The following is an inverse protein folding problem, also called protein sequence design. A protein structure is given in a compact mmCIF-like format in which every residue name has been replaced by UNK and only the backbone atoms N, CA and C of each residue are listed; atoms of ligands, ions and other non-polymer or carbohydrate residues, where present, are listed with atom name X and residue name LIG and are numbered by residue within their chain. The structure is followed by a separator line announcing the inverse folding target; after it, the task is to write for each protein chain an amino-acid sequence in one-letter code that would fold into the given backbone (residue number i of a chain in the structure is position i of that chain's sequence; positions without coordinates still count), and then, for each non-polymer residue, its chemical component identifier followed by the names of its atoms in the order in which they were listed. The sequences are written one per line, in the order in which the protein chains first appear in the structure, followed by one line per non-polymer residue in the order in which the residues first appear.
data_IF_167138001027
#
_entry.id   IF_167138001027
#
_cell.length_a   1.000
_cell.length_b   1.000
_cell.length_c   1.000
_cell.angle_alpha   90.00
_cell.angle_beta   90.00
_cell.angle_gamma   90.00
#
_symmetry.space_group_name_H-M   'P 1'
#
loop_
_entity.id
_entity.type
_entity.pdbx_description
1 polymer ?
#
# COMPACT_ATOMS: atom_id res chain seq x y z
N UNK A 1 4.47 54.47 2.35
CA UNK A 1 4.17 52.81 2.31
C UNK A 1 4.59 52.39 3.40
N UNK A 2 3.94 51.37 3.92
CA UNK A 2 5.03 50.14 4.84
C UNK A 2 5.98 48.89 3.88
N UNK A 3 7.00 48.39 4.43
CA UNK A 3 7.90 47.64 4.37
C UNK A 3 7.25 46.78 4.49
N UNK A 4 6.96 45.94 3.78
CA UNK A 4 7.03 44.29 3.79
C UNK A 4 8.29 43.35 4.39
N UNK A 5 7.80 43.26 5.65
CA UNK A 5 8.50 42.48 6.32
C UNK A 5 8.87 41.01 5.96
N UNK A 6 9.85 40.30 5.34
CA UNK A 6 9.56 38.98 5.16
C UNK A 6 9.75 38.21 6.24
N UNK A 7 8.28 37.56 6.10
CA UNK A 7 8.27 36.25 7.01
C UNK A 7 9.43 35.12 6.92
N UNK A 8 10.50 34.87 7.72
CA UNK A 8 11.19 34.25 7.35
C UNK A 8 11.45 32.83 7.95
N UNK A 9 10.01 32.66 8.98
CA UNK A 9 10.40 31.95 10.04
C UNK A 9 8.73 30.70 9.57
N UNK A 10 8.42 30.49 8.55
CA UNK A 10 8.00 29.21 8.29
C UNK A 10 8.76 28.28 7.71
N UNK A 11 8.40 27.03 8.69
CA UNK A 11 9.42 26.13 7.76
C UNK A 11 9.16 25.51 6.38
N UNK A 12 9.60 25.64 5.41
CA UNK A 12 9.48 25.50 3.83
C UNK A 12 9.04 23.90 3.87
N UNK A 13 8.18 22.71 3.97
CA UNK A 13 8.20 21.90 4.02
C UNK A 13 8.29 21.45 2.08
N UNK A 14 9.60 20.73 1.43
CA UNK A 14 9.32 20.16 0.70
C UNK A 14 7.92 19.97 -0.21
N UNK A 15 8.09 20.44 -1.07
CA UNK A 15 7.03 20.52 -2.70
C UNK A 15 6.81 18.99 -2.69
N UNK A 16 7.46 17.73 -2.97
CA UNK A 16 7.70 16.30 -3.39
C UNK A 16 8.48 15.80 -2.42
N UNK A 17 8.22 14.94 -2.68
CA UNK A 17 8.61 13.01 -1.19
C UNK A 17 10.27 12.66 -2.46
N UNK A 18 10.36 12.18 -2.07
CA UNK A 18 11.56 11.00 -2.47
C UNK A 18 10.66 9.88 -1.62
N UNK A 19 11.62 8.72 -2.78
CA UNK A 19 11.80 7.56 -1.86
C UNK A 19 13.09 7.59 -1.15
N UNK A 20 13.03 6.38 0.23
CA UNK A 20 13.99 6.63 1.71
C UNK A 20 15.13 5.82 0.63
N UNK A 21 15.14 4.85 -0.58
CA UNK A 21 16.75 4.12 -1.23
C UNK A 21 16.80 5.51 -2.09
N UNK A 22 16.29 5.97 -2.32
CA UNK A 22 17.04 7.82 -3.41
C UNK A 22 17.59 8.57 -2.79
N UNK A 23 16.91 8.82 -1.07
CA UNK A 23 17.46 10.04 -0.11
C UNK A 23 18.88 9.25 0.33
N UNK A 24 18.90 8.08 0.74
CA UNK A 24 19.90 7.22 1.14
C UNK A 24 21.52 7.03 -0.14
N UNK A 25 20.90 6.95 -1.29
CA UNK A 25 21.71 6.98 -2.44
C UNK A 25 22.28 8.15 -2.57
N UNK A 26 21.54 9.20 -2.51
CA UNK A 26 22.23 10.95 -2.51
C UNK A 26 22.96 11.02 -1.41
N UNK A 27 22.45 10.53 0.13
CA UNK A 27 23.39 10.81 1.03
C UNK A 27 24.69 9.89 1.10
N UNK A 28 24.99 8.87 0.04
CA UNK A 28 26.19 8.27 0.21
C UNK A 28 26.19 6.73 0.72
N UNK A 29 24.96 6.68 0.95
CA UNK A 29 24.57 5.13 1.54
C UNK A 29 24.48 4.00 0.74
N UNK A 30 23.70 4.04 -0.08
CA UNK A 30 23.83 2.48 -0.94
C UNK A 30 24.71 2.37 -1.91
N UNK A 31 25.97 3.10 -1.97
CA UNK A 31 27.13 2.79 -3.09
C UNK A 31 27.17 0.94 -3.11
N UNK A 32 27.11 -0.03 -2.38
CA UNK A 32 27.36 -1.27 -2.56
C UNK A 32 26.54 -2.22 -2.11
N UNK A 33 24.84 -1.82 -1.85
CA UNK A 33 23.96 -2.90 -1.47
C UNK A 33 23.18 -3.40 -2.33
N UNK A 34 23.23 -3.13 -3.40
CA UNK A 34 22.71 -4.22 -4.45
C UNK A 34 23.09 -5.65 -4.63
N UNK A 35 24.27 -5.82 -4.24
CA UNK A 35 24.73 -7.54 -4.48
C UNK A 35 23.94 -8.33 -2.71
N UNK A 36 22.78 -8.77 -3.29
CA UNK A 36 22.30 -9.47 -2.02
C UNK A 36 23.61 -10.36 -1.60
N UNK A 37 23.37 -10.26 -0.21
CA UNK A 37 23.92 -11.31 0.59
C UNK A 37 23.87 -12.73 0.17
N UNK A 38 25.24 -13.40 0.00
CA UNK A 38 25.27 -15.01 -0.34
C UNK A 38 24.83 -15.33 0.92
N UNK A 39 23.44 -16.41 1.08
CA UNK A 39 23.57 -17.34 2.00
C UNK A 39 24.24 -17.36 3.21
N UNK A 40 24.06 -16.73 4.33
CA UNK A 40 24.95 -16.94 5.39
C UNK A 40 24.57 -18.32 5.90
N UNK A 41 25.34 -19.46 6.00
CA UNK A 41 25.64 -20.63 7.03
C UNK A 41 26.10 -19.96 7.85
N UNK A 42 25.53 -19.66 9.01
CA UNK A 42 26.56 -19.88 10.67
C UNK A 42 26.09 -18.51 11.50
N UNK A 43 26.01 -18.82 12.74
CA UNK A 43 25.39 -18.25 13.80
C UNK A 43 26.40 -16.68 14.28
N UNK A 44 26.75 -15.80 13.32
CA UNK A 44 27.49 -15.12 13.84
C UNK A 44 27.47 -13.71 12.35
N UNK A 45 26.85 -12.37 13.17
CA UNK A 45 26.38 -11.84 12.16
C UNK A 45 27.29 -10.52 12.49
N UNK A 46 28.43 -10.85 11.50
CA UNK A 46 29.74 -10.03 11.51
C UNK A 46 28.98 -8.65 10.53
N UNK A 47 28.76 -7.86 11.76
CA UNK A 47 28.35 -6.03 10.78
C UNK A 47 29.93 -5.82 10.02
N UNK A 48 30.50 -6.33 9.29
CA UNK A 48 31.60 -5.40 8.76
C UNK A 48 31.65 -4.56 7.91
N UNK A 49 31.08 -3.05 9.59
CA UNK A 49 32.05 -2.10 9.00
C UNK A 49 32.65 -2.18 8.76
N UNK A 50 32.57 -1.68 6.95
CA UNK A 50 33.67 -0.82 5.95
C UNK A 50 33.77 0.41 6.43
N UNK A 51 34.94 0.92 6.68
CA UNK A 51 34.99 2.03 6.81
C UNK A 51 34.49 2.83 5.99
N UNK A 52 33.06 3.15 5.59
CA UNK A 52 32.77 3.93 4.38
C UNK A 52 33.07 5.59 5.15
N UNK A 53 33.76 6.20 4.37
CA UNK A 53 34.09 7.72 4.44
C UNK A 53 33.37 8.30 3.85
N UNK A 54 32.02 8.35 5.08
CA UNK A 54 30.71 9.25 5.06
C UNK A 54 31.26 10.71 4.68
N UNK A 55 31.44 11.13 3.46
CA UNK A 55 31.56 12.46 3.05
C UNK A 55 29.85 12.88 3.62
N UNK A 56 29.60 13.18 4.59
CA UNK A 56 28.58 13.66 4.95
C UNK A 56 28.12 15.02 3.75
N UNK A 57 26.64 14.55 3.93
CA UNK A 57 26.00 15.70 3.18
C UNK A 57 26.36 17.30 3.57
N UNK A 58 26.80 18.02 3.05
CA UNK A 58 27.17 19.46 3.37
C UNK A 58 25.91 19.92 3.65
N UNK A 59 24.69 19.85 3.62
CA UNK A 59 23.44 20.65 3.51
C UNK A 59 22.66 20.01 5.35
N UNK A 60 22.59 21.03 6.11
CA UNK A 60 22.16 20.95 7.40
C UNK A 60 20.68 20.16 7.27
N UNK A 61 20.27 18.56 7.50
CA UNK A 61 19.11 18.82 7.48
C UNK A 61 18.35 18.69 9.07
N UNK A 62 17.73 19.51 9.38
CA UNK A 62 17.08 19.83 10.31
C UNK A 62 15.99 18.89 10.70
N UNK A 63 15.06 18.43 9.71
CA UNK A 63 13.75 17.44 10.28
C UNK A 63 13.99 16.50 8.93
N UNK A 64 13.74 14.78 9.13
CA UNK A 64 13.37 13.97 8.17
C UNK A 64 12.35 13.20 8.36
N UNK A 65 11.55 13.21 7.38
CA UNK A 65 9.76 12.67 7.32
C UNK A 65 9.94 11.74 6.99
N UNK A 66 9.44 10.28 7.10
CA UNK A 66 8.96 9.35 6.60
C UNK A 66 8.22 8.98 6.62
N UNK A 67 7.40 8.44 5.60
CA UNK A 67 5.83 7.98 5.47
C UNK A 67 5.66 6.28 4.89
N UNK A 68 4.90 5.96 5.11
CA UNK A 68 4.48 4.36 5.38
C UNK A 68 5.87 3.69 5.85
N UNK A 69 6.13 3.96 7.03
CA UNK A 69 7.36 3.71 7.97
C UNK A 69 7.07 2.31 8.09
N UNK A 70 5.66 1.49 8.01
CA UNK A 70 5.40 -0.17 8.56
C UNK A 70 5.77 -0.33 7.21
N UNK A 71 6.59 -0.07 6.25
CA UNK A 71 6.84 -0.83 5.71
C UNK A 71 8.66 -0.86 5.04
N UNK A 72 9.15 0.26 6.27
CA UNK A 72 10.69 -0.34 6.46
C UNK A 72 11.23 -1.63 7.07
N UNK A 73 12.32 -2.12 6.74
CA UNK A 73 13.01 -3.63 7.07
C UNK A 73 13.69 -2.78 7.96
N UNK A 74 14.47 -3.66 9.03
CA UNK A 74 15.52 -3.30 9.98
C UNK A 74 16.47 -2.62 8.84
N UNK A 75 17.19 -3.23 7.97
CA UNK A 75 18.34 -2.73 7.52
C UNK A 75 18.41 -1.38 7.10
N UNK A 76 17.24 -1.09 6.17
CA UNK A 76 17.07 0.12 5.70
C UNK A 76 16.81 1.06 6.60
N UNK A 77 16.27 0.51 7.96
CA UNK A 77 15.90 1.59 9.04
C UNK A 77 17.53 2.15 9.80
N UNK A 78 18.25 0.89 9.67
CA UNK A 78 19.66 1.38 10.49
C UNK A 78 20.38 2.20 9.40
N UNK A 79 20.44 1.82 8.07
CA UNK A 79 21.28 2.38 7.17
C UNK A 79 20.68 4.05 7.41
N UNK A 80 19.13 4.29 7.15
CA UNK A 80 18.84 5.52 7.71
C UNK A 80 19.26 6.48 8.74
N UNK A 81 19.36 5.87 10.02
CA UNK A 81 19.32 6.33 11.11
C UNK A 81 21.18 6.19 11.49
N UNK A 82 21.97 5.69 10.82
CA UNK A 82 23.14 6.04 10.55
C UNK A 82 23.30 6.91 9.68
N UNK A 83 22.85 7.39 8.51
CA UNK A 83 23.69 8.59 7.88
C UNK A 83 22.78 9.88 8.00
N UNK A 84 21.81 9.77 8.78
CA UNK A 84 21.28 11.77 9.27
C UNK A 84 22.37 11.84 10.62
N UNK A 85 22.20 13.12 10.35
CA UNK A 85 22.70 13.60 11.46
C UNK A 85 22.22 13.52 13.09
N UNK A 86 22.88 13.56 14.12
CA UNK A 86 22.38 13.04 15.68
C UNK A 86 21.46 14.68 16.05
N UNK A 87 21.85 15.84 15.06
CA UNK A 87 20.86 16.81 15.77
C UNK A 87 19.63 16.93 14.85
N UNK A 88 19.41 16.04 14.04
CA UNK A 88 18.04 15.97 13.08
C UNK A 88 17.04 15.47 13.42
N UNK A 89 15.62 15.53 13.39
CA UNK A 89 14.59 15.63 13.94
C UNK A 89 14.32 14.24 12.94
N UNK A 90 13.84 13.30 13.78
CA UNK A 90 12.97 12.03 12.62
C UNK A 90 11.65 11.60 12.94
N UNK A 91 10.76 11.86 11.99
CA UNK A 91 9.49 11.92 11.99
C UNK A 91 9.24 10.40 11.35
N UNK A 92 8.74 9.31 12.00
CA UNK A 92 8.04 8.14 11.35
C UNK A 92 6.76 8.59 11.08
N UNK A 93 5.97 8.56 10.09
CA UNK A 93 4.40 8.07 9.78
C UNK A 93 4.58 6.59 9.16
N UNK A 94 3.11 6.03 9.56
CA UNK A 94 3.06 4.69 9.03
C UNK A 94 1.72 4.09 10.37
N UNK A 95 0.86 3.00 9.50
CA UNK A 95 -0.55 2.38 10.72
C UNK A 95 1.02 0.64 10.87
N UNK A 96 0.64 0.86 11.57
CA UNK A 96 0.93 -0.48 12.78
C UNK A 96 0.03 -1.66 12.10
N UNK A 97 -0.98 -1.62 11.94
CA UNK A 97 -1.66 -2.53 11.79
C UNK A 97 -1.43 -3.16 10.60
N UNK A 98 -1.05 -2.02 9.74
CA UNK A 98 -1.15 -2.42 7.61
C UNK A 98 0.37 -3.62 7.84
N UNK A 99 0.33 -4.38 6.81
CA UNK A 99 1.03 -5.05 6.65
C UNK A 99 2.82 -4.60 6.62
N UNK A 100 3.38 -5.15 7.38
CA UNK A 100 5.03 -5.30 7.39
C UNK A 100 5.91 -5.55 6.23
N UNK A 101 6.94 -5.03 6.73
CA UNK A 101 8.18 -5.48 5.50
C UNK A 101 8.20 -6.65 5.18
N UNK A 102 8.90 -6.93 3.78
CA UNK A 102 8.49 -8.89 3.98
C UNK A 102 9.96 -8.51 4.57
N UNK A 103 11.12 -7.88 4.21
CA UNK A 103 12.29 -8.74 4.58
C UNK A 103 12.32 -8.32 6.32
N UNK A 104 13.14 -8.73 6.84
CA UNK A 104 13.13 -8.77 8.78
C UNK A 104 13.32 -8.27 9.19
N UNK A 105 12.24 -7.75 10.62
CA UNK A 105 12.22 -6.01 11.33
C UNK A 105 10.97 -5.60 11.29
N UNK A 106 10.55 -5.32 12.39
CA UNK A 106 8.80 -4.47 12.40
C UNK A 106 9.92 -3.25 13.31
N UNK A 107 10.39 -2.67 12.43
CA UNK A 107 11.16 -1.39 13.68
C UNK A 107 9.94 -0.69 14.43
N UNK A 108 9.17 -0.21 13.23
CA UNK A 108 7.80 0.68 13.42
C UNK A 108 6.98 0.37 13.90
N UNK A 109 6.18 -0.79 14.06
CA UNK A 109 5.46 -1.27 15.15
C UNK A 109 5.85 -1.88 16.19
N UNK A 110 7.49 -2.03 16.33
CA UNK A 110 7.97 -2.30 18.16
C UNK A 110 8.54 -1.14 18.43
N UNK A 111 8.24 0.34 18.22
CA UNK A 111 8.16 1.69 18.50
C UNK A 111 7.04 1.61 18.85
N UNK A 112 5.65 1.92 18.36
CA UNK A 112 4.76 2.19 18.85
C UNK A 112 4.26 1.51 20.27
N UNK A 113 4.89 -0.47 19.94
CA UNK A 113 4.20 -0.81 20.79
C UNK A 113 4.51 -0.24 22.11
N UNK A 114 6.24 -0.29 21.74
CA UNK A 114 6.94 0.18 23.54
C UNK A 114 6.58 1.89 23.64
N UNK A 115 6.06 2.87 23.02
CA UNK A 115 5.57 3.79 23.36
C UNK A 115 4.44 4.44 23.53
N UNK A 116 3.34 2.88 23.00
CA UNK A 116 1.99 3.58 23.35
C UNK A 116 1.89 2.90 25.14
N UNK A 117 2.71 2.64 25.45
CA UNK A 117 2.50 1.95 26.97
C UNK A 117 3.29 3.32 28.04
N UNK A 118 3.22 4.09 27.43
CA UNK A 118 3.93 5.24 28.13
C UNK A 118 2.52 6.14 28.25
N UNK A 119 2.92 7.19 29.41
CA UNK A 119 1.86 8.60 29.88
C UNK A 119 2.88 9.61 29.09
N UNK A 120 2.10 10.55 28.66
CA UNK A 120 2.28 11.78 28.88
C UNK A 120 2.86 12.74 30.70
N UNK A 121 4.39 13.43 30.48
CA UNK A 121 4.52 14.51 31.27
C UNK A 121 3.32 15.88 31.49
N UNK A 122 3.21 16.09 32.85
CA UNK A 122 2.62 17.10 33.05
C UNK A 122 3.71 18.63 32.38
N UNK A 123 4.87 18.10 32.27
CA UNK A 123 5.51 19.33 31.03
C UNK A 123 5.07 19.36 29.80
N UNK A 124 5.02 18.53 29.28
CA UNK A 124 4.18 18.10 28.35
C UNK A 124 2.77 18.40 28.02
N UNK A 125 1.54 18.17 29.06
CA UNK A 125 0.69 18.30 28.58
C UNK A 125 0.48 20.02 28.84
N UNK A 126 1.29 20.33 29.66
CA UNK A 126 1.50 21.89 29.60
C UNK A 126 2.00 22.70 28.34
N UNK A 127 3.05 21.86 27.90
CA UNK A 127 3.76 22.37 26.83
C UNK A 127 2.48 22.33 25.62
N UNK A 128 1.75 21.20 25.51
CA UNK A 128 0.85 21.27 24.21
C UNK A 128 -0.55 22.00 24.66
N UNK A 129 -0.79 22.23 25.63
CA UNK A 129 -1.40 23.14 26.11
C UNK A 129 -1.63 24.48 25.92
N UNK A 130 -0.35 24.95 25.86
CA UNK A 130 -0.34 26.59 25.12
C UNK A 130 0.05 26.29 23.89
N UNK A 131 0.38 25.31 22.82
CA UNK A 131 0.70 25.19 21.93
C UNK A 131 -0.64 25.29 20.82
N UNK A 132 -1.71 23.92 21.68
CA UNK A 132 -3.20 23.61 20.80
C UNK A 132 -4.23 24.77 21.47
N UNK A 133 -4.27 25.57 22.63
CA UNK A 133 -5.10 25.94 23.25
C UNK A 133 -6.53 25.18 24.00
N UNK A 134 -5.68 23.94 23.93
CA UNK A 134 -7.06 22.87 24.45
C UNK A 134 -6.44 23.00 26.37
N UNK A 135 -7.83 22.39 27.27
CA UNK A 135 -7.03 22.39 28.38
C UNK A 135 -6.40 21.11 28.83
N UNK A 136 -5.68 21.25 29.77
CA UNK A 136 -4.72 19.70 29.98
C UNK A 136 -5.62 18.63 30.22
N UNK A 137 -7.25 19.02 31.23
CA UNK A 137 -8.14 18.01 31.48
C UNK A 137 -8.87 17.64 29.89
N UNK A 138 -9.26 18.56 29.11
CA UNK A 138 -9.28 17.54 27.15
C UNK A 138 -8.27 17.07 26.57
N UNK A 139 -6.94 17.44 26.95
CA UNK A 139 -5.84 16.34 26.77
C UNK A 139 -5.58 15.15 26.96
N UNK A 140 -6.24 15.46 28.58
CA UNK A 140 -5.82 13.95 29.43
C UNK A 140 -7.35 12.86 29.39
N UNK A 141 -8.13 13.74 28.57
CA UNK A 141 -9.53 12.91 28.21
C UNK A 141 -9.40 11.94 27.03
N UNK A 142 -8.43 11.70 26.11
CA UNK A 142 -7.77 10.97 25.63
C UNK A 142 -6.94 9.56 26.31
N UNK A 143 -7.90 9.12 26.64
CA UNK A 143 -7.68 7.49 27.61
C UNK A 143 -6.34 7.23 27.98
N UNK A 144 -6.85 7.09 30.02
CA UNK A 144 -5.63 6.56 30.54
C UNK A 144 -4.92 5.03 29.92
N UNK A 145 -3.46 5.22 29.89
CA UNK A 145 -3.04 4.05 29.68
C UNK A 145 -2.19 3.88 31.23
N UNK A 146 -1.59 2.86 31.74
CA UNK A 146 -1.08 2.69 32.60
C UNK A 146 0.55 2.97 32.38
N UNK A 147 0.50 3.72 33.34
CA UNK A 147 2.06 4.63 33.47
C UNK A 147 3.86 3.83 33.60
N UNK A 148 4.52 4.35 32.62
CA UNK A 148 5.88 3.37 32.99
C UNK A 148 6.47 5.82 32.55
N UNK A 149 7.24 5.75 33.72
CA UNK A 149 7.83 7.01 34.79
C UNK A 149 9.23 6.82 33.36
N UNK A 150 9.67 7.73 32.64
CA UNK A 150 10.68 7.64 31.84
C UNK A 150 10.95 9.12 32.24
N UNK A 151 12.58 9.11 32.62
CA UNK A 151 13.50 10.00 32.60
C UNK A 151 13.71 11.00 30.83
N UNK A 152 12.91 10.43 30.16
CA UNK A 152 13.10 11.56 28.87
C UNK A 152 11.99 12.52 28.35
N UNK A 153 10.96 12.98 29.57
CA UNK A 153 10.29 13.69 29.41
C UNK A 153 9.48 14.19 28.40
N UNK A 154 9.53 13.50 27.53
CA UNK A 154 9.26 13.46 26.18
C UNK A 154 8.12 12.06 25.67
N UNK A 155 7.07 12.09 25.00
CA UNK A 155 6.19 11.13 24.53
C UNK A 155 6.50 11.09 22.41
N UNK A 156 7.46 10.18 22.34
CA UNK A 156 7.64 10.26 21.20
C UNK A 156 6.26 9.67 20.06
N UNK A 157 5.38 9.55 20.48
CA UNK A 157 4.32 8.73 19.87
C UNK A 157 2.92 9.64 19.68
N UNK A 158 2.49 10.23 18.36
CA UNK A 158 1.26 10.58 18.31
C UNK A 158 0.24 9.71 17.66
N UNK A 159 -0.83 9.05 18.12
CA UNK A 159 -2.02 8.11 17.45
C UNK A 159 -3.01 8.95 16.80
N UNK A 160 -2.89 8.83 15.51
CA UNK A 160 -4.47 9.86 14.78
C UNK A 160 -5.60 9.01 14.49
N UNK A 161 -6.57 9.19 15.49
CA UNK A 161 -7.65 8.21 15.43
C UNK A 161 -8.83 8.55 14.79
N UNK A 162 -8.76 9.63 14.22
CA UNK A 162 -9.96 10.16 12.91
C UNK A 162 -9.65 9.60 11.28
N UNK A 163 -10.49 8.88 11.00
CA UNK A 163 -10.17 8.45 9.55
C UNK A 163 -10.98 9.34 8.79
N UNK A 164 -10.46 9.86 7.76
CA UNK A 164 -11.06 10.42 6.80
C UNK A 164 -10.89 9.87 5.33
N UNK A 165 -10.55 8.74 5.20
CA UNK A 165 -10.62 7.98 4.31
C UNK A 165 -11.98 7.50 3.51
N UNK A 166 -12.08 6.73 4.61
CA UNK A 166 -13.83 5.72 4.53
C UNK A 166 -14.21 6.16 5.96
N UNK A 167 -16.02 5.57 6.19
CA UNK A 167 -16.41 5.89 7.06
C UNK A 167 -17.81 4.88 6.66
N UNK A 168 -18.99 4.91 7.60
CA UNK A 168 -19.89 3.19 7.42
C UNK A 168 -19.59 2.03 7.62
N UNK A 169 -20.01 0.93 7.22
CA UNK A 169 -19.17 -0.31 7.10
C UNK A 169 -17.89 -0.36 7.07
N UNK A 170 -17.11 0.49 6.45
CA UNK A 170 -15.76 0.24 5.73
C UNK A 170 -15.08 0.48 7.27
N UNK A 171 -15.43 1.46 8.02
CA UNK A 171 -14.80 1.29 8.92
C UNK A 171 -14.95 1.02 10.12
N UNK A 172 -16.68 0.61 10.18
CA UNK A 172 -17.03 -0.66 11.37
C UNK A 172 -15.91 -1.97 11.30
N UNK A 173 -15.71 -2.78 9.98
CA UNK A 173 -14.79 -3.63 9.69
C UNK A 173 -13.69 -3.56 9.81
N UNK A 174 -12.81 -2.60 9.43
CA UNK A 174 -11.43 -1.87 10.15
C UNK A 174 -11.27 -2.36 11.33
N UNK A 175 -12.36 -1.60 12.21
CA UNK A 175 -12.38 -1.48 13.49
C UNK A 175 -12.65 -3.34 14.37
N UNK A 176 -13.41 -3.78 13.55
CA UNK A 176 -13.66 -5.41 13.66
C UNK A 176 -12.21 -6.67 13.55
N UNK A 177 -11.70 -5.83 12.39
CA UNK A 177 -10.53 -6.36 11.79
C UNK A 177 -9.17 -6.14 13.24
N UNK A 178 -9.16 -5.14 13.11
CA UNK A 178 -7.92 -4.70 14.74
C UNK A 178 -8.55 -5.32 15.34
N UNK A 179 -9.42 -5.09 16.48
CA UNK A 179 -10.30 -6.39 17.59
C UNK A 179 -9.94 -7.71 17.14
N UNK A 180 -9.36 -8.12 16.11
CA UNK A 180 -9.78 -9.64 16.25
C UNK A 180 -10.97 -10.25 16.32
N UNK A 181 -12.08 -9.64 16.11
CA UNK A 181 -13.69 -9.75 15.61
C UNK A 181 -14.37 -10.33 15.03
N UNK A 182 -13.91 -11.75 14.88
CA UNK A 182 -14.37 -12.20 13.44
C UNK A 182 -15.65 -13.11 13.45
N UNK A 183 -16.37 -13.31 14.65
CA UNK A 183 -17.70 -13.54 14.51
C UNK A 183 -18.67 -11.89 14.71
N UNK A 184 -18.31 -11.07 14.76
CA UNK A 184 -18.82 -9.70 14.37
C UNK A 184 -18.81 -9.35 13.38
N UNK A 185 -17.92 -9.43 12.48
CA UNK A 185 -17.42 -8.99 10.98
C UNK A 185 -18.63 -10.16 10.19
N UNK A 186 -18.53 -11.60 10.63
CA UNK A 186 -19.43 -12.20 9.92
C UNK A 186 -20.68 -11.94 10.11
N UNK A 187 -21.22 -11.95 11.23
CA UNK A 187 -23.06 -11.30 11.49
C UNK A 187 -23.35 -10.18 10.52
N UNK A 188 -21.92 -8.88 10.65
CA UNK A 188 -22.51 -7.79 10.21
C UNK A 188 -22.25 -7.91 8.20
N UNK A 189 -21.18 -8.72 8.26
CA UNK A 189 -20.92 -8.61 6.25
C UNK A 189 -21.56 -9.76 5.67
N UNK A 190 -21.98 -10.80 5.90
CA UNK A 190 -22.13 -12.59 5.74
C UNK A 190 -23.35 -11.70 4.80
N UNK A 191 -23.77 -12.54 3.51
CA UNK A 191 -24.19 -12.99 2.56
C UNK A 191 -24.85 -14.01 2.70
N UNK A 192 -26.09 -14.66 3.43
CA UNK A 192 -26.79 -15.78 3.44
C UNK A 192 -27.67 -16.10 1.98
N UNK A 193 -27.88 -15.69 1.27
CA UNK A 193 -27.94 -16.21 0.10
C UNK A 193 -27.96 -14.56 -1.12
N UNK A 194 -27.42 -14.70 -2.34
CA UNK A 194 -27.12 -13.98 -3.27
C UNK A 194 -28.28 -13.10 -3.30
N UNK A 195 -29.45 -12.86 -2.16
CA UNK A 195 -29.79 -11.23 -2.37
C UNK A 195 -29.36 -10.82 -1.59
N UNK A 196 -28.23 -9.42 -2.16
CA UNK A 196 -27.50 -9.01 -1.93
C UNK A 196 -28.44 -8.23 -0.83
N UNK A 197 -27.62 -7.52 0.76
CA UNK A 197 -27.54 -6.48 1.24
C UNK A 197 -26.88 -5.25 0.68
N UNK A 198 -27.85 -5.09 -0.70
CA UNK A 198 -27.75 -3.76 -1.65
C UNK A 198 -27.35 -2.32 -1.16
N UNK A 199 -27.13 -2.42 0.79
CA UNK A 199 -26.73 -0.68 0.77
C UNK A 199 -25.32 -1.48 1.98
N UNK A 200 -24.63 -2.27 1.85
CA UNK A 200 -23.77 -2.20 2.69
C UNK A 200 -22.47 -2.38 1.96
N UNK A 201 -21.33 -1.22 2.28
CA UNK A 201 -20.01 -1.08 1.57
C UNK A 201 -19.28 -2.28 1.75
N UNK A 202 -19.33 -2.89 2.91
CA UNK A 202 -18.34 -4.83 2.85
C UNK A 202 -19.50 -5.75 2.76
N UNK A 203 -18.81 -6.79 1.58
CA UNK A 203 -19.63 -7.86 1.53
C UNK A 203 -18.81 -9.35 1.71
N UNK A 204 -19.06 -9.94 2.34
CA UNK A 204 -18.30 -11.26 2.50
C UNK A 204 -19.49 -12.03 1.82
N UNK A 205 -18.31 -12.71 0.61
CA UNK A 205 -19.14 -13.76 -0.07
C UNK A 205 -18.52 -15.21 0.16
N UNK A 206 -18.84 -16.12 0.80
CA UNK A 206 -18.40 -17.37 1.29
C UNK A 206 -17.85 -18.30 0.12
N UNK A 207 -16.91 -19.25 0.50
CA UNK A 207 -16.76 -19.96 -1.05
C UNK A 207 -16.78 -20.97 -0.42
N UNK A 208 -17.09 -21.43 0.81
CA UNK A 208 -17.25 -22.87 1.35
C UNK A 208 -18.34 -23.46 0.63
N UNK A 209 -19.71 -22.64 0.42
CA UNK A 209 -20.90 -23.19 0.89
C UNK A 209 -21.44 -23.58 -0.88
N UNK A 210 -20.31 -23.46 -1.90
CA UNK A 210 -20.70 -24.10 -2.98
C UNK A 210 -19.42 -24.50 -3.65
N UNK A 211 -19.83 -26.09 -4.51
CA UNK A 211 -19.25 -26.84 -4.73
C UNK A 211 -18.16 -26.32 -5.85
N UNK A 212 -18.48 -25.43 -6.53
CA UNK A 212 -17.64 -24.60 -7.58
C UNK A 212 -17.36 -22.76 -7.48
N UNK A 213 -16.55 -22.74 -7.44
CA UNK A 213 -16.50 -20.88 -7.10
C UNK A 213 -16.82 -20.01 -8.08
N UNK A 214 -17.70 -18.78 -8.40
CA UNK A 214 -18.24 -18.57 -9.38
C UNK A 214 -17.23 -16.70 -9.24
N UNK A 215 -16.13 -17.28 -9.97
CA UNK A 215 -15.68 -16.77 -10.88
C UNK A 215 -15.92 -15.04 -11.45
N UNK A 216 -16.95 -15.40 -12.19
CA UNK A 216 -17.63 -14.40 -13.13
C UNK A 216 -18.04 -13.39 -12.10
N UNK A 217 -18.54 -13.51 -10.85
CA UNK A 217 -18.91 -12.73 -9.61
C UNK A 217 -17.87 -11.61 -9.44
N UNK A 218 -16.68 -12.23 -9.13
CA UNK A 218 -15.68 -11.39 -8.91
C UNK A 218 -14.87 -10.65 -9.95
N UNK A 219 -15.24 -10.81 -11.14
CA UNK A 219 -14.56 -10.30 -12.06
C UNK A 219 -15.28 -9.35 -12.57
N UNK A 220 -16.83 -9.31 -12.84
CA UNK A 220 -17.80 -8.49 -13.42
C UNK A 220 -17.53 -7.13 -13.28
N UNK A 221 -16.79 -6.32 -12.59
CA UNK A 221 -16.32 -4.95 -11.76
C UNK A 221 -15.40 -4.80 -12.86
N UNK A 222 -15.01 -5.42 -13.70
CA UNK A 222 -13.75 -5.01 -14.85
C UNK A 222 -14.59 -5.19 -16.20
N UNK A 223 -16.11 -5.25 -16.30
CA UNK A 223 -16.82 -5.54 -17.37
C UNK A 223 -16.69 -3.95 -17.79
N UNK A 224 -16.77 -2.56 -17.46
CA UNK A 224 -16.69 -1.51 -17.70
C UNK A 224 -15.51 -1.19 -18.33
N UNK A 225 -14.35 -1.47 -18.15
CA UNK A 225 -13.22 -0.90 -18.25
C UNK A 225 -13.26 -1.41 -19.68
N UNK A 226 -13.44 -3.20 -20.00
CA UNK A 226 -13.49 -3.80 -21.37
C UNK A 226 -14.29 -3.22 -22.18
N UNK A 227 -15.38 -2.44 -21.83
CA UNK A 227 -16.47 -1.92 -22.41
C UNK A 227 -15.57 -1.19 -23.39
N UNK A 228 -14.64 0.02 -22.64
CA UNK A 228 -14.10 1.05 -23.05
C UNK A 228 -12.69 0.60 -23.70
N UNK A 229 -12.32 -0.30 -23.45
CA UNK A 229 -11.42 -0.63 -24.55
C UNK A 229 -11.93 -1.09 -25.71
N UNK A 230 -12.84 -1.74 -26.02
CA UNK A 230 -13.64 -1.75 -27.52
C UNK A 230 -14.38 -1.04 -28.22
N UNK A 231 -14.00 0.77 -27.28
CA UNK A 231 -15.11 2.22 -27.75
C UNK A 231 -13.42 2.17 -28.36
N UNK A 232 -12.74 1.95 -28.36
CA UNK A 232 -11.21 3.22 -28.48
C UNK A 232 -11.28 4.51 -27.51
N UNK A 233 -11.69 3.96 -26.49
CA UNK A 233 -11.24 5.12 -25.21
C UNK A 233 -10.04 5.77 -24.75
N UNK A 234 -10.22 6.89 -24.50
CA UNK A 234 -8.75 7.53 -24.26
C UNK A 234 -8.31 7.10 -22.99
N UNK A 235 -6.81 7.07 -22.82
CA UNK A 235 -5.77 6.79 -21.18
C UNK A 235 -6.89 7.25 -20.11
N UNK A 236 -7.07 8.44 -20.12
CA UNK A 236 -7.50 8.79 -18.89
C UNK A 236 -8.70 8.56 -18.62
N UNK A 237 -9.98 7.98 -19.84
CA UNK A 237 -10.91 6.87 -19.42
C UNK A 237 -10.79 5.62 -19.03
N UNK A 238 -9.97 5.18 -19.43
CA UNK A 238 -9.50 3.69 -18.94
C UNK A 238 -8.69 3.86 -17.60
N UNK A 239 -7.58 4.85 -17.64
CA UNK A 239 -7.27 4.93 -16.32
C UNK A 239 -7.85 5.26 -15.08
N UNK A 240 -9.18 6.15 -15.46
CA UNK A 240 -10.27 6.52 -14.06
C UNK A 240 -11.23 5.23 -13.93
N UNK A 241 -11.43 4.09 -14.86
CA UNK A 241 -12.52 2.99 -14.57
C UNK A 241 -11.79 1.93 -13.90
N UNK A 242 -10.02 1.96 -14.28
CA UNK A 242 -9.29 0.60 -13.70
C UNK A 242 -8.99 0.68 -12.59
N UNK A 243 -8.93 2.45 -11.91
CA UNK A 243 -8.51 3.15 -10.46
C UNK A 243 -9.68 2.54 -9.85
N UNK A 244 -11.27 2.20 -10.08
CA UNK A 244 -12.35 2.20 -10.04
C UNK A 244 -12.42 1.10 -9.15
N UNK A 245 -11.71 -0.10 -9.60
CA UNK A 245 -11.59 -1.24 -8.81
C UNK A 245 -10.56 -2.02 -9.34
N UNK A 246 -9.87 -2.80 -8.01
CA UNK A 246 -8.90 -3.60 -7.92
C UNK A 246 -9.18 -4.99 -7.39
N UNK A 247 -8.59 -6.09 -8.18
CA UNK A 247 -8.55 -7.27 -7.00
C UNK A 247 -7.11 -7.50 -6.70
N UNK A 248 -7.51 -7.75 -5.02
CA UNK A 248 -6.52 -8.38 -4.00
C UNK A 248 -6.38 -9.79 -3.47
N UNK A 249 -5.33 -10.58 -3.99
CA UNK A 249 -5.08 -11.80 -3.72
C UNK A 249 -4.35 -11.93 -2.74
N UNK A 250 -4.35 -12.78 -1.47
CA UNK A 250 -3.19 -13.43 -0.54
C UNK A 250 -2.35 -13.95 -0.79
N UNK A 251 -1.67 -14.60 -2.18
CA UNK A 251 -1.21 -15.45 -2.68
C UNK A 251 -1.10 -15.05 -4.38
N UNK A 252 0.09 -15.78 -5.31
CA UNK A 252 -0.02 -15.44 -6.40
C UNK A 252 -0.41 -16.38 -6.98
N UNK A 253 -0.03 -17.71 -6.48
CA UNK A 253 -0.27 -19.03 -7.15
C UNK A 253 -1.70 -19.89 -6.55
N UNK A 254 -2.30 -21.24 -7.57
CA UNK A 254 -3.15 -21.56 -7.37
C UNK A 254 -4.50 -20.30 -7.93
N UNK A 255 -5.98 -21.79 -7.64
CA UNK A 255 -6.82 -21.56 -8.12
C UNK A 255 -7.72 -19.56 -7.68
N UNK A 256 -7.27 -19.46 -6.75
CA UNK A 256 -7.26 -18.01 -5.91
C UNK A 256 -6.45 -16.94 -6.00
N UNK A 257 -5.28 -17.49 -6.51
CA UNK A 257 -3.89 -16.71 -7.01
C UNK A 257 -4.59 -15.60 -7.95
N UNK A 258 -3.24 -14.69 -8.28
CA UNK A 258 -2.90 -13.44 -8.78
C UNK A 258 -3.08 -14.16 -10.40
N UNK A 259 -1.99 -14.99 -10.71
CA UNK A 259 -1.91 -15.06 -12.06
C UNK A 259 -3.35 -16.32 -12.54
N UNK A 260 -3.89 -17.03 -11.42
CA UNK A 260 -4.97 -17.29 -12.52
C UNK A 260 -5.96 -16.51 -12.53
N UNK A 261 -6.50 -15.42 -11.68
CA UNK A 261 -7.30 -14.68 -12.08
C UNK A 261 -6.92 -13.46 -12.76
N UNK A 262 -5.87 -13.59 -13.31
CA UNK A 262 -5.74 -12.28 -14.22
C UNK A 262 -5.50 -13.43 -15.86
N UNK A 263 -5.28 -14.33 -15.78
CA UNK A 263 -5.96 -15.38 -17.21
C UNK A 263 -7.18 -15.21 -17.11
N UNK A 264 -7.94 -15.79 -16.41
CA UNK A 264 -9.69 -15.71 -16.27
C UNK A 264 -9.70 -14.48 -16.82
N UNK A 265 -9.23 -13.60 -16.23
CA UNK A 265 -10.35 -11.92 -16.67
C UNK A 265 -9.84 -12.32 -17.91
N UNK A 266 -8.85 -12.11 -18.60
CA UNK A 266 -8.60 -11.92 -20.05
C UNK A 266 -9.05 -12.79 -21.06
N UNK A 267 -9.36 -14.35 -20.21
CA UNK A 267 -9.73 -15.21 -21.18
C UNK A 267 -10.86 -15.09 -21.10
N UNK A 268 -12.32 -13.93 -20.16
CA UNK A 268 -13.63 -13.56 -19.87
C UNK A 268 -13.66 -12.57 -20.85
N UNK A 269 -13.16 -11.68 -21.02
CA UNK A 269 -13.24 -10.42 -21.42
C UNK A 269 -12.64 -10.45 -23.10
N UNK A 270 -11.84 -11.75 -23.54
CA UNK A 270 -10.93 -11.76 -24.76
C UNK A 270 -12.20 -10.93 -25.69
N UNK A 271 -13.58 -11.67 -26.07
CA UNK A 271 -14.50 -11.45 -27.20
C UNK A 271 -14.34 -9.98 -27.14
N UNK A 272 -14.79 -9.38 -26.36
CA UNK A 272 -14.85 -7.86 -25.93
C UNK A 272 -13.62 -6.65 -26.91
N UNK A 273 -12.24 -7.70 -26.29
CA UNK A 273 -11.19 -6.67 -27.00
C UNK A 273 -10.97 -7.36 -28.31
N UNK A 274 -11.36 -8.43 -29.00
CA UNK A 274 -11.13 -8.75 -30.45
C UNK A 274 -12.43 -9.70 -30.75
N UNK A 275 -13.17 -8.74 -31.21
CA UNK A 275 -14.77 -9.60 -32.27
C UNK A 275 -14.47 -10.14 -33.23
N UNK A 276 -13.31 -10.15 -33.70
CA UNK A 276 -13.10 -11.02 -35.11
C UNK A 276 -12.14 -12.10 -34.71
N UNK A 277 -12.09 -12.58 -33.95
CA UNK A 277 -11.29 -13.94 -33.60
C UNK A 277 -10.04 -14.12 -33.66
N UNK A 278 -9.15 -12.42 -33.83
CA UNK A 278 -7.61 -12.87 -33.60
C UNK A 278 -7.52 -13.59 -32.75
N UNK A 279 -6.20 -13.99 -32.55
CA UNK A 279 -5.52 -14.62 -31.17
C UNK A 279 -4.49 -13.41 -30.10
N UNK A 280 -5.21 -13.44 -29.14
CA UNK A 280 -4.19 -13.02 -28.07
C UNK A 280 -2.89 -12.84 -28.19
N UNK A 281 -2.52 -12.09 -28.19
CA UNK A 281 -0.51 -11.93 -27.92
C UNK A 281 -0.90 -11.71 -26.91
N UNK A 282 0.77 -11.95 -26.32
CA UNK A 282 1.15 -11.42 -25.25
C UNK A 282 0.77 -10.31 -24.72
N UNK A 283 0.61 -9.61 -25.05
CA UNK A 283 0.33 -8.06 -25.31
C UNK A 283 -0.61 -7.65 -26.34
N UNK A 284 -1.92 -7.12 -25.47
CA UNK A 284 -2.76 -6.53 -26.87
C UNK A 284 -3.22 -5.07 -26.57
N UNK A 285 -4.58 -4.44 -27.38
CA UNK A 285 -5.21 -2.90 -26.86
C UNK A 285 -5.83 -3.48 -25.46
N UNK A 286 -5.38 -2.28 -25.00
CA UNK A 286 -5.86 -2.34 -23.32
C UNK A 286 -6.02 -3.11 -22.59
N UNK A 287 -4.47 -4.08 -22.85
CA UNK A 287 -3.96 -4.73 -21.45
C UNK A 287 -3.47 -3.76 -20.39
N UNK A 288 -3.73 -3.72 -19.14
CA UNK A 288 -3.16 -3.47 -17.97
C UNK A 288 -1.85 -4.01 -17.67
N UNK A 289 -0.75 -3.57 -17.61
CA UNK A 289 0.25 -4.08 -17.03
C UNK A 289 0.85 -3.28 -15.82
N UNK A 290 1.49 -3.96 -14.75
CA UNK A 290 2.47 -3.91 -13.82
C UNK A 290 3.88 -4.15 -13.85
N UNK A 291 4.49 -2.80 -13.53
CA UNK A 291 6.42 -2.95 -13.80
C UNK A 291 6.99 -3.88 -12.47
N UNK A 292 7.50 -4.80 -12.46
CA UNK A 292 7.64 -5.07 -11.80
C UNK A 292 9.19 -5.03 -11.63
N UNK A 293 10.02 -4.29 -11.91
CA UNK A 293 11.31 -3.89 -11.64
C UNK A 293 11.21 -2.57 -11.64
N UNK A 294 12.10 -1.74 -10.69
CA UNK A 294 12.80 -0.26 -11.40
C UNK A 294 13.59 -0.01 -12.44
N UNK A 295 13.26 1.02 -13.46
CA UNK A 295 13.46 1.24 -14.91
C UNK A 295 13.71 3.07 -14.80
N UNK A 296 15.04 3.37 -14.18
CA UNK A 296 14.99 5.04 -13.76
C UNK A 296 15.55 5.81 -14.86
N UNK A 297 16.20 4.96 -16.04
CA UNK A 297 15.95 5.55 -17.61
C UNK A 297 15.51 5.69 -18.24
N UNK A 298 13.94 4.93 -17.52
CA UNK A 298 12.86 5.09 -18.41
C UNK A 298 11.88 6.02 -17.86
N UNK A 299 12.05 6.44 -16.33
CA UNK A 299 11.32 6.74 -15.82
C UNK A 299 9.99 6.50 -14.89
N UNK A 300 10.37 4.72 -15.06
CA UNK A 300 8.88 3.69 -14.06
C UNK A 300 9.98 3.12 -13.86
N UNK A 301 8.74 2.72 -12.38
CA UNK A 301 9.36 1.94 -11.22
C UNK A 301 8.56 1.06 -10.72
N UNK A 302 8.84 -0.10 -10.37
CA UNK A 302 8.77 -1.08 -9.63
C UNK A 302 6.81 -0.53 -9.18
N UNK A 303 5.49 -1.63 -9.67
CA UNK A 303 4.65 -0.78 -8.71
C UNK A 303 3.76 0.10 -9.97
N UNK A 304 4.21 0.56 -10.76
CA UNK A 304 3.76 1.56 -11.88
C UNK A 304 2.83 0.73 -12.80
N UNK A 305 1.61 1.20 -13.25
CA UNK A 305 0.45 0.31 -14.42
C UNK A 305 0.72 1.48 -15.42
N UNK A 306 1.24 0.31 -16.40
CA UNK A 306 0.55 1.01 -17.90
C UNK A 306 -0.13 0.39 -18.52
N UNK A 307 -0.61 0.96 -19.79
CA UNK A 307 -2.02 0.68 -20.61
C UNK A 307 -1.09 0.12 -21.69
N UNK A 308 -1.53 -0.87 -22.54
CA UNK A 308 -1.08 -0.95 -23.79
C UNK A 308 -1.96 -0.17 -25.35
N UNK A 309 -1.75 0.51 -25.65
CA UNK A 309 -2.12 1.09 -26.29
C UNK A 309 -1.66 1.14 -27.99
N UNK A 310 -2.83 0.38 -28.50
CA UNK A 310 -2.39 0.52 -30.57
C UNK A 310 -2.51 1.92 -31.03
N UNK A 311 -1.31 2.28 -31.68
CA UNK A 311 -1.44 3.60 -32.60
C UNK A 311 -2.27 2.96 -33.47
N UNK A 312 -3.26 3.86 -34.25
CA UNK A 312 -4.54 4.04 -35.05
C UNK A 312 -3.58 3.79 -35.89
N UNK A 313 -2.40 4.52 -36.60
CA UNK A 313 -1.62 5.24 -37.68
C UNK A 313 -0.80 4.06 -37.85
N UNK A 314 0.38 3.08 -37.31
CA UNK A 314 1.04 2.70 -37.60
C UNK A 314 0.32 1.07 -36.83
N UNK A 315 -0.26 1.03 -36.23
CA UNK A 315 -1.06 -0.55 -35.45
C UNK A 315 -0.02 -0.91 -34.68
N UNK A 316 1.11 -0.14 -34.48
CA UNK A 316 2.24 -0.48 -33.34
C UNK A 316 1.53 -0.28 -31.76
N UNK A 317 2.10 -1.16 -30.64
CA UNK A 317 1.60 -1.41 -29.72
C UNK A 317 2.34 -0.44 -28.80
N UNK A 318 2.32 0.71 -28.08
CA UNK A 318 2.98 0.96 -27.14
C UNK A 318 2.25 0.99 -25.70
N UNK A 319 2.86 0.76 -24.50
CA UNK A 319 2.93 1.09 -22.87
C UNK A 319 2.27 2.46 -22.77
N UNK A 320 1.60 2.53 -22.30
CA UNK A 320 1.41 4.21 -21.58
C UNK A 320 1.23 4.58 -20.65
N UNK A 321 1.82 5.38 -19.87
CA UNK A 321 1.76 5.52 -18.45
C UNK A 321 1.58 6.36 -18.01
N UNK A 322 0.44 6.57 -17.19
CA UNK A 322 -0.13 8.19 -16.75
C UNK A 322 1.14 9.05 -16.00
N UNK A 323 1.21 10.46 -15.57
CA UNK A 323 2.04 11.46 -15.15
C UNK A 323 0.91 12.46 -14.62
N UNK A 324 1.83 12.67 -13.94
CA UNK A 324 1.27 14.14 -13.26
C UNK A 324 0.52 15.15 -14.21
N UNK A 325 -0.27 15.97 -13.86
CA UNK A 325 -0.56 17.42 -15.26
C UNK A 325 -1.29 16.70 -16.45
N UNK A 326 -2.04 15.87 -16.67
CA UNK A 326 -2.20 15.35 -18.23
C UNK A 326 -1.10 14.60 -19.09
N UNK A 327 -0.03 14.68 -18.53
CA UNK A 327 1.12 14.37 -19.80
C UNK A 327 0.83 12.78 -19.59
N UNK A 328 1.79 12.14 -20.38
CA UNK A 328 1.77 10.37 -20.70
C UNK A 328 2.95 10.02 -21.11
N UNK A 329 3.67 9.54 -20.60
CA UNK A 329 4.87 8.62 -21.10
C UNK A 329 4.78 7.23 -21.72
N UNK A 330 5.55 7.65 -23.02
CA UNK A 330 4.66 6.04 -24.22
C UNK A 330 6.16 5.48 -24.24
N UNK A 331 6.20 4.44 -23.80
CA UNK A 331 7.57 3.47 -24.13
C UNK A 331 6.97 2.19 -24.80
N UNK A 332 7.65 1.63 -26.23
CA UNK A 332 7.62 0.54 -26.30
C UNK A 332 8.06 -0.40 -25.60
N UNK A 333 6.93 -1.63 -25.69
CA UNK A 333 6.88 -2.85 -25.13
C UNK A 333 8.13 -3.32 -24.74
N UNK A 334 9.14 -3.43 -25.79
CA UNK A 334 10.62 -4.24 -25.61
C UNK A 334 11.66 -3.84 -24.43
N UNK A 335 11.01 -2.40 -24.31
CA UNK A 335 12.03 -1.63 -23.57
C UNK A 335 11.45 -2.37 -21.48
N UNK A 336 10.33 -2.40 -21.69
CA UNK A 336 9.80 -2.53 -20.27
C UNK A 336 10.52 -3.90 -20.38
N UNK A 337 11.44 -4.50 -19.18
CA UNK A 337 11.59 -5.84 -18.73
C UNK A 337 11.00 -6.23 -17.47
N UNK A 338 10.30 -7.57 -17.35
CA UNK A 338 9.90 -7.77 -15.57
C UNK A 338 8.64 -6.47 -15.49
N UNK A 339 7.48 -7.29 -16.58
CA UNK A 339 6.38 -7.01 -16.00
C UNK A 339 5.15 -7.89 -15.89
N UNK A 340 3.98 -7.93 -15.28
CA UNK A 340 2.79 -8.85 -15.14
C UNK A 340 1.50 -8.04 -15.58
N UNK A 341 0.28 -8.98 -15.98
CA UNK A 341 -0.84 -8.83 -15.95
C UNK A 341 -1.50 -8.04 -14.30
N UNK A 342 -1.66 -7.01 -14.79
CA UNK A 342 -2.37 -6.06 -13.59
C UNK A 342 -3.79 -5.94 -12.95
N UNK A 343 -5.00 -6.92 -13.30
CA UNK A 343 -6.26 -6.69 -13.32
C UNK A 343 -6.18 -7.38 -11.42
N UNK A 344 -5.01 -8.61 -11.71
CA UNK A 344 -5.12 -8.77 -9.91
C UNK A 344 -3.50 -8.73 -9.50
N UNK A 345 -3.47 -8.39 -8.51
CA UNK A 345 -2.44 -8.31 -7.72
C UNK A 345 -2.62 -8.54 -6.48
N UNK A 346 -1.26 -9.09 -5.40
CA UNK A 346 -0.97 -9.25 -4.30
C UNK A 346 -1.63 -7.86 -3.09
N UNK A 347 -2.14 -8.36 -2.06
CA UNK A 347 -1.94 -6.73 -1.03
C UNK A 347 -0.88 -6.43 -1.03
N UNK A 348 0.22 -7.57 -0.99
CA UNK A 348 1.36 -6.70 -0.81
C UNK A 348 2.21 -5.38 -1.59
N UNK A 349 1.55 -5.92 -2.52
CA UNK A 349 1.66 -5.15 -3.97
C UNK A 349 1.26 -3.69 -4.25
N UNK A 350 -0.20 -3.88 -3.69
CA UNK A 350 -1.35 -3.24 -3.64
C UNK A 350 -0.75 -1.69 -2.29
N UNK A 351 0.07 -1.82 -1.63
CA UNK A 351 0.22 -1.04 -0.81
C UNK A 351 1.10 0.20 -1.33
N UNK A 352 0.81 1.34 -0.55
CA UNK A 352 0.64 2.78 -1.11
C UNK A 352 -0.30 2.99 -2.10
N UNK A 353 -1.53 2.43 -2.61
CA UNK A 353 -2.20 2.65 -3.06
C UNK A 353 -3.50 2.63 -2.42
N UNK A 354 -4.50 3.28 -3.85
CA UNK A 354 -6.19 3.36 -3.01
C UNK A 354 -6.75 3.31 -4.47
N UNK A 355 -7.85 2.58 -4.19
CA UNK A 355 -8.94 2.54 -5.42
C UNK A 355 -10.23 2.73 -4.69
N UNK A 356 -11.38 3.03 -5.58
CA UNK A 356 -12.59 3.23 -5.49
C UNK A 356 -13.02 1.67 -4.76
N UNK A 357 -13.17 1.17 -5.35
CA UNK A 357 -13.72 -0.21 -4.63
C UNK A 357 -12.51 -1.57 -4.65
N UNK A 358 -12.49 -2.36 -3.96
CA UNK A 358 -11.96 -3.65 -4.20
C UNK A 358 -12.55 -4.47 -3.98
N UNK A 359 -11.79 -5.85 -4.82
CA UNK A 359 -12.11 -7.26 -4.25
C UNK A 359 -11.24 -7.86 -3.63
N UNK A 360 -11.61 -8.33 -2.21
CA UNK A 360 -10.22 -9.33 -1.76
C UNK A 360 -10.09 -10.51 -1.47
N UNK A 361 -9.28 -11.53 -2.41
CA UNK A 361 -9.71 -12.81 -2.52
C UNK A 361 -8.52 -13.58 -1.00
N UNK A 362 -9.29 -14.92 -0.46
CA UNK A 362 -8.36 -15.25 0.45
C UNK A 362 -8.13 -16.22 0.25
N UNK A 363 -7.43 -16.83 -0.12
CA UNK A 363 -7.02 -18.60 -0.85
C UNK A 363 -6.85 -19.22 0.84
N UNK A 364 -7.78 -20.46 0.83
CA UNK A 364 -7.82 -21.51 1.75
C UNK A 364 -6.70 -22.50 1.76
N UNK A 365 -6.06 -22.87 0.68
CA UNK A 365 -4.81 -23.15 0.10
C UNK A 365 -3.35 -22.49 1.22
N UNK A 366 -3.46 -21.70 1.13
CA UNK A 366 -2.29 -20.62 1.40
C UNK A 366 -2.22 -19.96 2.76
N UNK A 367 -3.36 -20.82 4.27
CA UNK A 367 -3.64 -20.23 5.58
C UNK A 367 -1.72 -19.72 6.03
N UNK A 368 -0.72 -19.92 5.78
CA UNK A 368 0.44 -19.39 6.18
C UNK A 368 0.22 -17.56 5.71
N UNK A 369 0.01 -17.48 4.90
CA UNK A 369 -0.26 -15.91 4.49
C UNK A 369 -1.24 -15.01 5.12
N UNK A 370 -2.54 -15.97 5.25
CA UNK A 370 -3.55 -14.60 6.15
C UNK A 370 -3.11 -14.49 7.17
N UNK A 371 -3.21 -13.21 7.23
CA UNK A 371 -3.11 -12.34 8.94
C UNK A 371 -3.95 -11.50 8.81
N UNK A 372 -4.28 -11.06 9.89
CA UNK A 372 -5.48 -9.82 10.89
C UNK A 372 -4.53 -8.64 9.92
N UNK A 373 -3.11 -8.45 9.28
CA UNK A 373 -2.52 -7.35 8.94
C UNK A 373 -2.65 -7.47 7.52
N UNK A 374 -2.58 -8.60 6.71
CA UNK A 374 -2.94 -8.82 5.49
C UNK A 374 -4.43 -8.11 4.89
N UNK A 375 -5.44 -8.99 6.02
CA UNK A 375 -6.76 -8.48 6.07
C UNK A 375 -7.66 -6.60 6.08
N UNK A 376 -6.52 -6.51 7.13
CA UNK A 376 -6.76 -5.10 7.35
C UNK A 376 -6.05 -4.13 6.05
N UNK A 377 -4.92 -4.27 5.82
CA UNK A 377 -4.09 -3.84 4.39
C UNK A 377 -4.79 -3.55 3.25
N UNK A 378 -5.59 -4.91 2.86
CA UNK A 378 -6.41 -5.11 1.68
C UNK A 378 -7.49 -4.39 1.91
N UNK A 379 -8.53 -4.53 3.04
CA UNK A 379 -9.87 -3.93 3.19
C UNK A 379 -9.57 -2.31 3.00
N UNK A 380 -8.27 -1.71 3.73
CA UNK A 380 -7.91 0.06 3.53
C UNK A 380 -7.74 0.24 2.24
N UNK A 381 -7.46 -0.37 1.69
CA UNK A 381 -7.41 0.02 0.13
C UNK A 381 -8.55 0.67 -0.45
N UNK A 382 -9.61 0.35 0.21
CA UNK A 382 -10.63 0.64 -0.40
C UNK A 382 -11.17 2.24 -0.07
N UNK A 383 -12.23 2.59 -1.06
CA UNK A 383 -12.39 4.66 -0.46
C UNK A 383 -14.49 4.17 0.02
N UNK A 384 -14.27 3.25 -1.00
CA UNK A 384 -16.19 3.05 -0.95
C UNK A 384 -16.95 1.38 -1.02
N UNK A 385 -16.40 0.61 -1.23
CA UNK A 385 -16.55 -1.02 -1.12
C UNK A 385 -15.44 -1.65 -1.19
N UNK A 386 -15.86 -2.40 -0.37
CA UNK A 386 -15.02 -4.06 -0.45
C UNK A 386 -15.92 -5.24 -0.31
N UNK A 387 -15.51 -6.10 -1.43
CA UNK A 387 -16.30 -7.17 -1.50
C UNK A 387 -15.03 -8.42 -0.93
N UNK A 388 -15.43 -9.39 -0.46
CA UNK A 388 -14.45 -10.28 0.25
C UNK A 388 -14.98 -11.84 -0.07
N UNK A 389 -13.77 -12.77 -1.14
CA UNK A 389 -13.86 -13.47 -1.14
C UNK A 389 -13.62 -14.60 -0.49
N UNK A 390 -13.97 -15.89 0.67
CA UNK A 390 -13.08 -16.69 1.28
C UNK A 390 -14.09 -17.34 1.58
N UNK A 391 -13.50 -18.40 2.02
CA UNK A 391 -14.29 -19.76 2.81
C UNK A 391 -14.32 -19.13 4.46
N UNK A 392 -15.24 -19.81 5.20
CA UNK A 392 -15.04 -19.11 6.61
C UNK A 392 -13.88 -19.84 7.76
N UNK A 393 -12.54 -21.06 7.12
CA UNK A 393 -11.92 -20.94 7.84
C UNK A 393 -10.57 -19.98 7.13
N UNK A 394 -10.61 -19.59 5.73
CA UNK A 394 -9.74 -18.79 5.75
C UNK A 394 -9.91 -17.40 6.47
N UNK A 395 -11.43 -16.98 6.29
CA UNK A 395 -11.84 -15.43 6.95
C UNK A 395 -11.34 -15.82 8.28
N UNK A 396 -11.27 -16.85 9.37
CA UNK A 396 -11.25 -16.94 10.57
C UNK A 396 -9.91 -16.71 10.37
N UNK A 397 -9.21 -17.33 10.00
CA UNK A 397 -7.87 -17.81 9.58
C UNK A 397 -6.97 -15.98 9.89
N UNK A 398 -7.65 -15.19 9.18
CA UNK A 398 -7.10 -14.03 8.45
C UNK A 398 -7.93 -12.74 9.72
N UNK A 399 -8.13 -12.80 10.96
CA UNK A 399 -8.27 -12.22 11.63
C UNK A 399 -7.63 -12.59 13.28
N UNK A 400 -6.75 -14.15 12.74
CA UNK A 400 -5.34 -14.41 13.60
C UNK A 400 -4.03 -13.30 13.46
N UNK A 401 -3.06 -13.60 14.13
CA UNK A 401 -2.43 -12.77 14.29
C UNK A 401 -1.11 -13.53 14.07
#
# INVERSE_FOLDING_TARGET
RPRRGRNRDRPCLPETGETVHRFLYEMGGLRDSFQRPKRFKGDEVLIKRSQVDVQRSKKPLDVVIVDESSMMDLALMVELVSLIPATTQLILLGDHYQLPAVDPGQVFTECVQRFSKQKQSDVELTSLSALTGYSKIQLTGFEQTDYIDNDLGFQPLCSLRKTYRFAGDLKTAADQIKAGESHAFKKCFWNESEQYKLESAVTWFDLGLNETINYSSMVKAYSGYFELVAKGASLNELLEQFESYQILCSTLEGRLGVHFLNTYIEQRFHSACFPNGKTMGELYHGKAILVMRNHPHLGIYNGDIGFVIEDNKTGNLNVHFPIANSDELIIPPARIKEWQTAYAMTVHKSQGSEYQNVGVVLADYAKELLSRALLYTALTRSKQSCDIWADSEALNRAFED
#
